data_IF_033718445880
#
_entry.id   IF_033718445880
#
_cell.length_a   1.000
_cell.length_b   1.000
_cell.length_c   1.000
_cell.angle_alpha   90.00
_cell.angle_beta   90.00
_cell.angle_gamma   90.00
#
_symmetry.space_group_name_H-M   'P 1'
#
loop_
_entity.id
_entity.type
_entity.pdbx_description
1 polymer ?
#
# COMPACT_ATOMS: atom_id res chain seq x y z
N UNK A 1 31.28 -16.34 -7.28
CA UNK A 1 31.66 -17.16 -8.19
C UNK A 1 30.79 -16.02 -8.87
N UNK A 2 32.06 -15.20 -10.08
CA UNK A 2 31.95 -15.04 -11.25
C UNK A 2 31.70 -15.06 -12.36
N UNK A 3 30.27 -14.94 -12.58
CA UNK A 3 29.80 -14.94 -14.20
C UNK A 3 30.41 -13.74 -15.49
N UNK A 4 30.63 -13.83 -16.58
CA UNK A 4 30.86 -13.10 -17.94
C UNK A 4 30.00 -12.72 -18.16
N UNK A 5 29.83 -11.17 -18.74
CA UNK A 5 28.88 -11.25 -19.77
C UNK A 5 29.10 -10.97 -20.93
N UNK A 6 28.29 -11.43 -21.86
CA UNK A 6 27.38 -11.22 -23.18
C UNK A 6 26.89 -9.91 -23.66
N UNK A 7 26.83 -9.62 -24.95
CA UNK A 7 26.50 -8.36 -25.60
C UNK A 7 24.93 -8.30 -25.35
N UNK A 8 24.62 -6.81 -25.80
CA UNK A 8 23.38 -6.47 -25.62
C UNK A 8 22.31 -6.58 -26.38
N UNK A 9 21.22 -7.65 -25.82
CA UNK A 9 19.86 -7.91 -26.74
C UNK A 9 19.20 -9.12 -26.11
N UNK A 10 19.89 -10.09 -24.85
CA UNK A 10 19.23 -11.62 -24.43
C UNK A 10 18.07 -11.42 -23.32
N UNK A 11 17.10 -12.08 -23.86
CA UNK A 11 15.49 -12.15 -23.08
C UNK A 11 15.75 -12.51 -21.64
N UNK A 12 16.85 -12.87 -21.08
CA UNK A 12 16.90 -13.48 -20.04
C UNK A 12 17.42 -12.57 -18.81
N UNK A 13 16.70 -12.45 -17.45
CA UNK A 13 17.61 -11.67 -16.18
C UNK A 13 18.86 -12.27 -15.77
N UNK A 14 19.65 -12.11 -16.28
CA UNK A 14 21.16 -12.47 -15.62
C UNK A 14 21.64 -11.11 -14.45
N UNK A 15 21.48 -11.83 -12.91
CA UNK A 15 21.69 -10.64 -12.19
C UNK A 15 23.11 -9.94 -12.62
N UNK A 16 23.45 -8.58 -12.74
CA UNK A 16 24.21 -7.71 -13.05
C UNK A 16 25.22 -7.55 -11.56
N UNK A 17 26.51 -7.94 -12.13
CA UNK A 17 27.46 -7.44 -10.80
C UNK A 17 27.28 -6.29 -10.60
N UNK A 18 27.27 -5.61 -9.68
CA UNK A 18 27.32 -3.74 -9.32
C UNK A 18 28.24 -3.64 -8.56
N UNK A 19 28.97 -4.39 -8.17
CA UNK A 19 30.44 -4.15 -7.25
C UNK A 19 31.49 -2.95 -7.58
N UNK A 20 30.89 -2.75 -8.27
CA UNK A 20 32.14 -1.22 -9.40
C UNK A 20 31.06 -0.47 -8.82
N UNK A 21 29.60 -0.08 -8.69
CA UNK A 21 29.23 1.06 -8.54
C UNK A 21 29.17 1.29 -6.88
N UNK A 22 28.66 0.04 -5.74
CA UNK A 22 28.99 0.17 -4.53
C UNK A 22 30.48 0.31 -3.53
N UNK A 23 31.23 0.13 -4.79
CA UNK A 23 32.69 0.24 -4.24
C UNK A 23 32.93 1.80 -4.20
N UNK A 24 32.06 2.56 -4.94
CA UNK A 24 31.97 4.03 -4.25
C UNK A 24 31.94 4.41 -3.56
N UNK A 25 31.03 4.18 -2.44
CA UNK A 25 30.53 4.17 -1.56
C UNK A 25 31.11 3.38 -0.15
N UNK A 26 31.12 4.29 0.94
CA UNK A 26 31.19 3.75 2.32
C UNK A 26 30.45 2.71 2.95
N UNK A 27 30.94 1.04 2.33
CA UNK A 27 29.64 0.36 2.79
C UNK A 27 28.56 0.53 3.69
N UNK A 28 27.55 0.03 4.24
CA UNK A 28 27.08 0.15 5.32
C UNK A 28 27.09 -0.67 6.25
N UNK A 29 27.63 -0.11 7.65
CA UNK A 29 27.64 -1.32 8.54
C UNK A 29 26.23 -2.21 8.87
N UNK A 30 26.46 -3.57 8.36
CA UNK A 30 25.18 -4.41 8.99
C UNK A 30 25.70 -5.30 9.88
N UNK A 31 24.54 -5.24 10.53
CA UNK A 31 24.06 -6.18 11.74
C UNK A 31 23.77 -7.46 11.76
N UNK A 32 24.97 -8.37 12.26
CA UNK A 32 24.30 -9.87 12.50
C UNK A 32 23.64 -10.10 14.37
N UNK A 33 23.02 -9.09 14.62
CA UNK A 33 22.02 -9.43 15.93
C UNK A 33 20.79 -10.26 15.36
N UNK A 34 20.08 -11.26 15.98
CA UNK A 34 19.70 -11.87 15.57
C UNK A 34 18.62 -12.12 16.74
N UNK A 35 18.77 -11.06 17.87
CA UNK A 35 17.94 -11.20 18.78
C UNK A 35 16.39 -10.48 18.77
N UNK A 36 15.61 -11.26 18.45
CA UNK A 36 14.10 -10.42 18.78
C UNK A 36 13.25 -10.77 20.67
N UNK A 37 12.97 -9.45 21.36
CA UNK A 37 12.68 -9.36 21.92
C UNK A 37 11.17 -10.04 22.04
N UNK A 38 10.95 -10.02 23.46
CA UNK A 38 9.24 -10.77 23.73
C UNK A 38 8.10 -9.69 23.44
N UNK A 39 7.09 -9.82 22.73
CA UNK A 39 6.18 -8.77 21.87
C UNK A 39 5.63 -8.42 23.43
N UNK A 40 5.00 -9.33 24.47
CA UNK A 40 4.29 -8.68 26.19
C UNK A 40 2.78 -8.46 25.61
N UNK A 41 2.47 -7.15 26.33
CA UNK A 41 1.05 -6.80 26.36
C UNK A 41 0.92 -5.55 25.32
N UNK A 42 0.56 -6.27 24.03
CA UNK A 42 0.41 -4.82 22.87
C UNK A 42 -0.62 -5.34 22.43
N UNK A 43 -1.67 -4.54 21.48
CA UNK A 43 -2.76 -4.05 20.83
C UNK A 43 -3.03 -3.03 21.88
N UNK A 44 -2.57 -1.96 22.79
CA UNK A 44 -2.74 -1.10 23.21
C UNK A 44 -2.40 0.29 22.74
N UNK A 45 -3.29 1.33 22.78
CA UNK A 45 -3.35 2.39 22.71
C UNK A 45 -2.59 3.62 24.04
N UNK A 46 -1.78 4.05 24.28
CA UNK A 46 -1.10 4.98 25.46
C UNK A 46 -1.37 6.29 25.13
N UNK A 47 -1.79 7.03 26.03
CA UNK A 47 -1.90 8.24 26.58
C UNK A 47 -0.47 8.78 27.38
N UNK A 48 0.28 9.12 26.50
CA UNK A 48 1.86 9.49 26.81
C UNK A 48 2.39 10.07 25.75
N UNK A 49 3.63 10.76 26.14
CA UNK A 49 4.51 11.17 25.56
C UNK A 49 5.55 10.15 24.67
N UNK A 50 5.62 10.15 22.87
CA UNK A 50 6.44 9.31 22.65
C UNK A 50 7.73 9.27 22.96
N UNK A 51 8.42 10.29 23.43
CA UNK A 51 10.10 10.25 23.72
C UNK A 51 10.24 9.21 25.10
N UNK A 52 8.90 8.84 25.59
CA UNK A 52 9.41 7.70 26.75
C UNK A 52 8.29 6.47 26.20
N UNK A 53 8.93 5.77 25.35
CA UNK A 53 8.14 4.34 25.01
C UNK A 53 8.21 2.96 26.00
N UNK A 54 8.68 3.08 26.90
CA UNK A 54 9.25 2.55 28.20
C UNK A 54 8.50 1.30 28.68
N UNK A 55 7.18 1.36 28.29
CA UNK A 55 6.31 0.39 27.81
C UNK A 55 6.35 -0.31 26.75
N UNK A 56 6.61 -0.35 26.12
CA UNK A 56 7.45 -0.91 24.33
C UNK A 56 8.33 -1.75 25.00
N UNK A 57 8.40 -2.75 24.69
CA UNK A 57 10.04 -3.76 24.88
C UNK A 57 11.03 -3.26 24.10
N UNK A 58 12.13 -3.73 24.25
CA UNK A 58 13.25 -3.39 23.14
C UNK A 58 13.15 -4.61 22.01
N UNK A 59 13.46 -4.50 20.86
CA UNK A 59 13.59 -5.21 20.06
C UNK A 59 12.08 -6.32 19.78
N UNK A 60 11.31 -6.03 20.16
CA UNK A 60 9.73 -6.48 19.72
C UNK A 60 8.82 -5.67 18.74
N UNK A 61 8.81 -5.02 18.17
CA UNK A 61 8.14 -4.40 17.08
C UNK A 61 8.71 -4.94 15.62
N UNK A 62 8.07 -5.17 14.66
CA UNK A 62 8.37 -5.93 13.64
C UNK A 62 8.51 -4.27 12.49
N UNK A 63 7.83 -3.20 12.10
CA UNK A 63 7.47 -2.05 11.67
C UNK A 63 6.95 -0.95 12.36
N UNK A 64 7.71 0.19 12.60
CA UNK A 64 7.12 1.67 12.83
C UNK A 64 6.53 2.06 11.48
N UNK A 65 5.21 2.58 11.38
CA UNK A 65 4.61 3.32 10.06
C UNK A 65 3.54 4.82 11.27
N UNK A 66 4.39 5.79 11.09
CA UNK A 66 3.50 6.74 11.41
C UNK A 66 3.62 7.83 10.49
N UNK A 67 2.97 9.39 10.81
CA UNK A 67 3.14 10.49 10.07
C UNK A 67 3.62 11.75 11.31
N UNK A 68 4.03 12.38 11.63
CA UNK A 68 4.14 13.25 12.84
C UNK A 68 4.06 14.22 12.53
N UNK A 69 3.36 15.02 13.50
CA UNK A 69 2.62 16.76 13.86
C UNK A 69 3.56 17.51 12.39
N UNK A 70 2.82 17.97 11.81
CA UNK A 70 3.38 19.19 10.65
C UNK A 70 3.75 20.41 11.39
N UNK A 71 4.57 20.87 11.53
CA UNK A 71 4.77 22.45 12.03
C UNK A 71 4.79 23.47 11.17
N UNK A 72 3.24 23.13 10.72
CA UNK A 72 2.71 23.89 9.77
C UNK A 72 1.84 25.21 9.81
N UNK A 73 1.94 25.58 11.10
CA UNK A 73 1.28 26.56 11.84
C UNK A 73 -0.44 26.63 12.14
N UNK A 74 -0.72 25.50 12.21
CA UNK A 74 -2.32 25.40 12.09
C UNK A 74 -3.07 25.14 13.09
N UNK A 75 -3.75 25.76 13.92
CA UNK A 75 -4.53 25.90 15.05
C UNK A 75 -3.86 25.24 16.81
N UNK A 76 -2.05 24.47 16.23
CA UNK A 76 -1.32 24.51 17.28
C UNK A 76 -0.41 25.66 17.86
N UNK A 77 -1.23 26.56 16.94
CA UNK A 77 -0.45 27.84 17.15
C UNK A 77 -0.82 28.76 18.90
N UNK A 78 -1.72 28.04 19.14
CA UNK A 78 -2.29 28.76 20.04
C UNK A 78 -2.29 28.39 21.35
N UNK A 79 -1.60 27.24 21.38
CA UNK A 79 -0.23 25.93 22.48
C UNK A 79 0.62 26.70 22.51
N UNK A 80 1.45 26.86 21.49
CA UNK A 80 3.01 27.55 20.72
C UNK A 80 3.62 27.45 22.25
N UNK A 81 4.88 26.68 22.77
CA UNK A 81 5.34 27.46 23.94
C UNK A 81 4.80 26.95 25.28
N UNK A 82 3.69 25.20 25.23
CA UNK A 82 2.85 25.62 26.44
C UNK A 82 2.94 23.93 26.55
N UNK A 83 3.54 23.09 27.31
CA UNK A 83 3.15 21.80 27.67
C UNK A 83 4.51 20.91 26.43
N UNK A 84 3.94 20.25 25.81
CA UNK A 84 4.85 19.24 24.96
C UNK A 84 5.32 19.74 23.42
N UNK A 85 4.74 20.94 23.31
CA UNK A 85 5.07 21.24 22.01
C UNK A 85 5.93 21.97 21.71
N UNK A 86 7.04 22.02 20.28
CA UNK A 86 7.91 22.11 20.13
C UNK A 86 7.92 23.94 19.57
N UNK A 87 8.89 24.73 20.59
CA UNK A 87 8.86 26.27 20.18
C UNK A 87 9.31 26.45 18.59
N UNK A 88 10.23 25.74 18.56
CA UNK A 88 10.69 26.19 17.23
C UNK A 88 11.05 25.02 16.29
N UNK A 89 11.36 25.12 15.01
CA UNK A 89 11.84 24.48 14.04
C UNK A 89 12.86 23.01 14.61
N UNK A 90 13.95 23.78 15.05
CA UNK A 90 15.05 22.77 15.60
C UNK A 90 14.66 21.88 16.98
N UNK A 91 14.17 22.53 17.75
CA UNK A 91 13.10 21.52 18.82
C UNK A 91 12.45 20.69 18.35
N UNK A 92 11.59 20.84 17.32
CA UNK A 92 10.58 20.34 16.33
C UNK A 92 11.69 19.14 15.89
N UNK A 93 13.03 19.27 15.03
CA UNK A 93 13.78 18.13 14.49
C UNK A 93 14.08 17.30 15.63
N UNK A 94 14.59 18.09 16.86
CA UNK A 94 14.91 17.42 18.15
C UNK A 94 13.86 16.44 18.08
N UNK A 95 12.95 16.59 18.69
CA UNK A 95 12.01 15.99 19.60
C UNK A 95 11.69 14.70 18.05
N UNK A 96 11.28 14.81 17.04
CA UNK A 96 11.61 13.77 16.32
C UNK A 96 12.63 12.94 16.50
N UNK A 97 14.11 13.47 16.40
CA UNK A 97 14.99 12.49 16.79
C UNK A 97 14.80 11.58 17.29
N UNK A 98 14.31 12.13 18.93
CA UNK A 98 14.59 11.58 20.22
C UNK A 98 13.25 10.36 20.51
N UNK A 99 12.31 10.68 19.72
CA UNK A 99 10.71 10.01 19.24
C UNK A 99 11.17 8.67 18.35
N UNK A 100 12.30 8.80 17.38
CA UNK A 100 12.47 7.84 16.23
C UNK A 100 13.64 7.10 17.01
N UNK A 101 14.52 7.98 17.61
CA UNK A 101 15.25 6.97 18.79
C UNK A 101 14.73 5.69 19.87
N UNK A 102 13.77 6.11 20.18
CA UNK A 102 13.24 5.40 21.07
C UNK A 102 12.04 4.18 19.75
N UNK A 103 11.81 4.85 18.71
CA UNK A 103 11.19 3.60 17.33
C UNK A 103 12.92 2.66 17.24
N UNK A 104 14.07 3.01 17.10
CA UNK A 104 15.14 2.36 16.70
C UNK A 104 15.13 1.47 17.98
N UNK A 105 14.78 1.39 18.83
CA UNK A 105 15.57 0.74 20.32
C UNK A 105 13.98 0.05 20.49
N UNK A 106 13.04 -0.04 19.81
CA UNK A 106 11.68 -1.15 20.06
C UNK A 106 11.53 -1.82 18.64
N UNK A 107 12.55 -1.63 17.51
CA UNK A 107 12.27 -2.10 16.38
C UNK A 107 13.32 -3.56 16.27
N UNK A 108 12.55 -4.60 16.37
CA UNK A 108 13.78 -5.85 15.70
C UNK A 108 15.04 -5.74 14.63
N UNK A 109 15.93 -6.52 14.85
CA UNK A 109 16.81 -6.71 13.92
C UNK A 109 16.34 -6.98 12.47
N UNK A 110 16.47 -5.78 11.77
CA UNK A 110 15.89 -5.70 10.21
C UNK A 110 14.09 -5.26 10.54
N UNK A 111 14.14 -4.86 11.33
CA UNK A 111 12.68 -3.88 11.73
C UNK A 111 12.87 -3.00 10.56
N UNK A 112 11.43 -2.69 9.93
CA UNK A 112 11.56 -1.40 9.38
C UNK A 112 10.91 0.01 10.23
N UNK A 113 10.90 1.11 9.03
CA UNK A 113 10.61 2.34 9.83
C UNK A 113 9.85 3.02 8.66
N UNK A 114 8.82 3.72 8.38
CA UNK A 114 8.28 4.46 7.36
C UNK A 114 7.37 5.21 7.87
N UNK A 115 8.25 6.87 7.67
CA UNK A 115 7.66 8.09 8.11
C UNK A 115 7.12 8.81 6.88
N UNK A 116 5.95 8.95 6.95
CA UNK A 116 5.34 9.81 6.39
C UNK A 116 5.55 11.62 6.49
N UNK A 117 6.20 12.51 5.53
CA UNK A 117 6.06 13.74 6.19
C UNK A 117 5.73 14.27 4.51
N UNK A 118 4.99 15.44 5.03
CA UNK A 118 4.54 16.43 3.88
C UNK A 118 5.72 17.60 4.07
N UNK A 119 6.56 18.19 2.67
CA UNK A 119 7.48 19.27 3.23
C UNK A 119 6.77 20.99 2.95
N UNK A 120 7.15 21.48 3.84
CA UNK A 120 6.41 22.83 4.73
C UNK A 120 6.94 24.14 4.50
N UNK A 121 6.18 24.86 4.03
CA UNK A 121 5.90 25.83 3.45
C UNK A 121 6.42 26.59 2.22
N UNK A 122 5.92 27.81 1.82
CA UNK A 122 6.54 28.26 0.64
C UNK A 122 7.67 29.19 0.57
N UNK A 123 7.35 30.15 1.69
CA UNK A 123 8.46 31.48 2.06
C UNK A 123 8.93 31.22 3.32
N UNK A 124 10.13 30.54 3.98
CA UNK A 124 10.39 30.06 2.98
C UNK A 124 10.34 28.38 3.17
N UNK A 125 10.51 27.70 1.58
CA UNK A 125 10.23 25.97 1.77
C UNK A 125 11.08 25.35 2.49
N UNK A 126 10.85 24.35 3.24
CA UNK A 126 11.29 23.28 3.90
C UNK A 126 11.36 22.00 3.38
N UNK A 127 12.04 21.37 3.46
CA UNK A 127 12.54 20.08 2.88
C UNK A 127 12.22 18.98 3.76
N UNK A 128 11.55 18.81 4.43
CA UNK A 128 11.26 17.97 5.61
C UNK A 128 11.69 16.70 5.69
N UNK A 129 10.99 16.25 4.14
CA UNK A 129 11.58 14.72 3.84
C UNK A 129 13.03 14.20 3.62
N UNK A 130 14.21 15.67 3.61
CA UNK A 130 15.48 15.35 3.40
C UNK A 130 16.17 15.69 5.25
N UNK A 131 15.09 16.47 6.21
CA UNK A 131 15.53 16.68 6.97
C UNK A 131 15.73 14.86 8.22
N UNK A 132 14.00 14.41 7.61
CA UNK A 132 14.00 13.12 8.32
C UNK A 132 14.68 12.01 7.60
N UNK A 133 15.12 12.13 6.31
CA UNK A 133 16.09 11.32 5.80
C UNK A 133 17.81 11.41 6.96
N UNK A 134 17.87 12.67 6.72
CA UNK A 134 19.49 13.07 7.56
C UNK A 134 19.21 12.41 9.15
N UNK A 135 17.96 12.70 9.61
CA UNK A 135 17.76 12.03 10.97
C UNK A 135 18.21 10.33 11.12
N UNK A 136 16.82 10.02 10.44
CA UNK A 136 17.18 8.22 10.14
C UNK A 136 18.19 7.83 9.89
N UNK A 137 19.01 8.31 8.85
CA UNK A 137 20.54 8.07 8.37
C UNK A 137 22.08 7.86 8.90
N UNK A 138 21.76 9.14 9.30
CA UNK A 138 22.96 9.64 9.61
C UNK A 138 23.04 9.74 11.44
N UNK A 139 22.04 10.38 12.15
CA UNK A 139 21.58 10.77 13.09
C UNK A 139 21.72 9.43 13.95
N UNK A 140 20.71 8.13 13.32
CA UNK A 140 20.34 7.29 14.23
C UNK A 140 21.12 5.80 13.41
N UNK A 141 21.38 5.97 12.42
CA UNK A 141 22.19 5.32 11.77
C UNK A 141 21.84 3.73 11.12
N UNK A 142 20.22 4.24 10.89
CA UNK A 142 19.40 3.21 9.90
C UNK A 142 19.86 3.22 8.32
N UNK A 143 19.24 1.76 7.83
CA UNK A 143 20.21 1.48 6.59
C UNK A 143 18.72 1.80 5.79
N UNK A 144 18.90 3.07 5.21
CA UNK A 144 17.82 3.58 3.69
C UNK A 144 17.61 2.99 2.93
N UNK A 145 16.48 2.27 2.41
CA UNK A 145 15.44 1.68 1.94
C UNK A 145 15.44 2.22 0.19
N UNK A 146 14.85 3.49 0.25
CA UNK A 146 14.41 4.22 -0.75
C UNK A 146 13.63 5.37 -0.40
N UNK A 147 12.57 6.11 -0.89
CA UNK A 147 11.63 6.96 -0.56
C UNK A 147 10.27 6.36 -1.33
N UNK A 148 9.42 6.79 -1.28
CA UNK A 148 7.60 7.07 -1.85
C UNK A 148 7.27 8.35 -1.72
N UNK A 149 7.08 8.55 -3.20
CA UNK A 149 6.57 9.68 -3.56
C UNK A 149 4.84 9.24 -3.69
N UNK A 150 4.33 9.81 -2.70
CA UNK A 150 3.08 9.13 -2.26
C UNK A 150 2.36 10.72 -3.03
N UNK A 151 1.42 10.18 -4.24
CA UNK A 151 0.66 10.93 -4.74
C UNK A 151 -0.87 11.06 -4.35
N UNK A 152 -1.20 12.09 -3.79
CA UNK A 152 -2.78 12.12 -3.28
C UNK A 152 -3.77 12.49 -4.48
N UNK A 153 -3.36 13.12 -5.03
CA UNK A 153 -4.18 13.70 -6.31
C UNK A 153 -3.58 13.55 -7.90
N UNK A 154 -4.40 13.43 -8.82
CA UNK A 154 -3.68 13.49 -10.27
C UNK A 154 -4.15 15.13 -10.62
N UNK A 155 -3.50 15.71 -11.33
CA UNK A 155 -3.45 17.20 -12.08
C UNK A 155 -4.25 18.10 -11.03
N UNK A 156 -5.10 19.51 -11.25
CA UNK A 156 -5.56 20.71 -11.55
C UNK A 156 -6.44 20.46 -9.88
N UNK A 157 -6.37 20.17 -8.53
CA UNK A 157 -6.98 20.46 -7.23
C UNK A 157 -7.43 21.90 -7.84
N UNK A 158 -8.52 22.52 -7.38
CA UNK A 158 -8.87 23.67 -7.18
C UNK A 158 -8.24 24.66 -6.59
N UNK A 159 -7.22 23.65 -5.83
CA UNK A 159 -5.91 25.25 -5.64
C UNK A 159 -5.21 26.31 -5.94
N UNK A 160 -5.68 27.61 -6.09
CA UNK A 160 -5.17 28.11 -6.85
C UNK A 160 -4.05 28.93 -6.02
N UNK A 161 -2.95 28.20 -5.52
CA UNK A 161 -1.48 27.80 -5.03
C UNK A 161 -0.57 28.42 -5.90
N UNK A 162 -0.56 28.66 -7.08
CA UNK A 162 0.47 28.71 -8.47
C UNK A 162 1.06 30.10 -7.95
N UNK A 163 1.06 31.25 -6.87
CA UNK A 163 2.06 31.90 -6.79
C UNK A 163 1.44 33.03 -7.73
N UNK A 164 2.62 33.63 -8.58
CA UNK A 164 2.31 34.11 -9.68
C UNK A 164 1.60 33.72 -11.59
N UNK A 165 0.14 33.34 -11.76
CA UNK A 165 -0.39 33.26 -12.34
C UNK A 165 0.03 33.60 -13.73
N UNK A 166 0.86 32.63 -14.62
CA UNK A 166 1.23 32.78 -15.93
C UNK A 166 2.02 33.55 -16.02
N UNK A 167 2.54 33.92 -14.93
CA UNK A 167 4.19 34.69 -15.06
C UNK A 167 5.08 34.38 -14.29
N UNK A 168 6.72 34.47 -14.80
CA UNK A 168 7.79 33.80 -14.10
C UNK A 168 7.86 34.57 -12.55
N UNK A 169 7.36 35.65 -13.14
CA UNK A 169 7.43 36.83 -11.65
C UNK A 169 7.72 36.06 -9.86
N UNK A 170 6.89 34.89 -10.05
CA UNK A 170 7.06 34.32 -8.65
C UNK A 170 6.25 32.54 -8.35
N UNK A 171 6.32 31.76 -9.59
CA UNK A 171 5.45 31.22 -9.59
C UNK A 171 5.54 29.59 -8.37
N UNK A 172 5.03 29.58 -8.10
CA UNK A 172 4.78 28.14 -7.07
C UNK A 172 4.68 27.04 -7.52
N UNK A 173 5.28 25.88 -7.21
CA UNK A 173 4.79 24.36 -7.45
C UNK A 173 3.67 23.90 -5.95
N UNK A 174 3.23 23.03 -7.24
CA UNK A 174 1.76 22.81 -5.82
C UNK A 174 2.03 21.72 -5.19
N UNK A 175 2.30 21.46 -4.11
CA UNK A 175 2.38 20.30 -3.46
C UNK A 175 1.26 19.15 -3.31
N UNK A 176 1.45 18.21 -4.49
CA UNK A 176 0.38 17.34 -4.46
C UNK A 176 0.87 15.88 -4.06
N UNK A 177 1.84 15.77 -3.50
CA UNK A 177 2.55 14.94 -2.69
C UNK A 177 3.42 14.92 -1.70
N UNK A 178 3.30 14.07 -0.86
CA UNK A 178 4.19 13.57 0.35
C UNK A 178 5.39 12.95 0.03
N UNK A 179 6.19 12.22 1.19
CA UNK A 179 7.00 11.51 0.93
C UNK A 179 7.25 10.48 2.34
N UNK A 180 7.58 8.97 1.91
CA UNK A 180 7.20 8.52 2.61
C UNK A 180 8.71 7.37 2.98
N UNK A 181 9.62 8.35 3.42
CA UNK A 181 10.79 7.82 4.15
C UNK A 181 11.12 6.04 4.45
N UNK A 182 11.40 5.36 4.12
CA UNK A 182 11.92 3.66 4.36
C UNK A 182 13.20 3.22 4.84
N UNK A 183 13.08 2.77 6.37
CA UNK A 183 14.90 2.09 6.71
C UNK A 183 14.13 1.40 7.34
N UNK A 184 15.58 0.06 7.59
CA UNK A 184 15.78 -0.57 8.51
C UNK A 184 17.02 -0.76 9.69
N UNK A 185 16.42 -1.63 10.77
CA UNK A 185 17.42 -1.43 11.75
C UNK A 185 18.39 -2.81 11.01
N UNK A 186 20.06 -1.79 11.53
CA UNK A 186 20.69 -2.48 11.49
C UNK A 186 21.37 -3.93 10.03
N UNK A 187 20.33 -4.52 9.10
CA UNK A 187 19.84 -5.31 8.64
C UNK A 187 19.04 -5.40 7.27
N UNK A 188 19.16 -5.53 6.03
CA UNK A 188 18.26 -5.78 5.25
C UNK A 188 16.98 -7.08 4.80
N UNK A 189 17.42 -7.54 5.38
CA UNK A 189 16.56 -9.12 6.01
C UNK A 189 16.12 -9.36 7.34
N UNK A 190 15.09 -10.22 7.40
CA UNK A 190 14.91 -10.62 9.11
C UNK A 190 15.13 -11.19 9.47
N UNK A 191 15.08 -11.01 11.11
CA UNK A 191 15.80 -12.49 11.65
C UNK A 191 14.43 -13.36 11.59
N UNK A 192 14.37 -14.84 11.57
CA UNK A 192 13.86 -15.87 11.98
C UNK A 192 12.45 -15.93 10.89
N UNK A 193 13.36 -16.11 9.47
CA UNK A 193 12.52 -16.48 8.49
C UNK A 193 12.87 -18.41 8.27
N UNK A 194 11.09 -18.28 7.96
CA UNK A 194 11.06 -19.45 8.63
C UNK A 194 9.34 -19.84 7.69
N UNK A 195 8.89 -21.39 7.66
CA UNK A 195 7.70 -21.58 6.72
C UNK A 195 6.44 -21.09 7.86
N UNK A 196 6.52 -20.79 8.85
CA UNK A 196 5.42 -20.67 10.07
C UNK A 196 4.99 -19.04 9.17
N UNK A 197 5.88 -17.96 8.82
CA UNK A 197 5.13 -16.83 8.84
C UNK A 197 4.85 -16.98 7.60
N UNK A 198 3.37 -15.92 7.66
CA UNK A 198 2.44 -15.73 6.38
C UNK A 198 2.61 -14.54 6.01
N UNK A 199 3.16 -14.25 4.68
CA UNK A 199 3.35 -12.68 3.72
C UNK A 199 2.04 -12.76 3.40
N UNK A 200 1.31 -11.79 3.03
CA UNK A 200 -0.63 -10.98 2.94
C UNK A 200 0.05 -10.28 1.72
N UNK A 201 0.85 -10.16 0.71
CA UNK A 201 1.04 -9.20 -0.17
C UNK A 201 0.08 -10.23 -1.68
N UNK A 202 -0.94 -10.04 -2.06
CA UNK A 202 -1.03 -10.64 -3.43
C UNK A 202 -0.05 -10.37 -4.36
N UNK A 203 0.13 -11.52 -5.47
CA UNK A 203 1.29 -11.34 -5.91
C UNK A 203 0.87 -10.46 -7.62
N UNK A 204 -0.11 -9.69 -7.46
CA UNK A 204 -0.05 -8.43 -8.57
C UNK A 204 0.18 -7.40 -8.02
N UNK A 205 -0.64 -7.17 -6.28
CA UNK A 205 -0.26 -5.98 -5.93
C UNK A 205 0.97 -5.93 -5.76
N UNK A 206 1.97 -7.23 -5.27
CA UNK A 206 3.22 -7.16 -4.92
C UNK A 206 3.71 -6.19 -5.96
N UNK A 207 3.85 -6.54 -7.52
CA UNK A 207 4.42 -5.50 -8.20
C UNK A 207 3.94 -4.39 -8.46
N UNK A 208 2.77 -3.42 -8.46
CA UNK A 208 2.59 -2.10 -7.88
C UNK A 208 3.08 -1.58 -6.62
N UNK A 209 2.97 -2.29 -5.62
CA UNK A 209 3.50 -1.95 -4.48
C UNK A 209 4.82 -1.71 -4.02
N UNK A 210 5.96 -2.41 -5.02
CA UNK A 210 7.27 -2.31 -5.21
C UNK A 210 7.68 -0.93 -5.74
N UNK A 211 6.77 0.10 -6.79
CA UNK A 211 6.98 1.33 -7.36
C UNK A 211 7.23 2.03 -6.36
N UNK A 212 8.09 3.18 -6.80
CA UNK A 212 8.34 4.25 -5.93
C UNK A 212 7.75 5.04 -5.64
N UNK A 213 6.01 5.33 -6.94
CA UNK A 213 5.04 6.22 -6.50
C UNK A 213 3.87 5.73 -6.29
N UNK A 214 3.18 5.87 -5.25
CA UNK A 214 2.12 5.39 -4.71
C UNK A 214 0.98 6.77 -4.89
N UNK A 215 -0.27 6.09 -5.79
CA UNK A 215 -1.94 7.09 -6.34
C UNK A 215 -2.31 6.24 -5.47
N UNK A 216 -2.89 6.79 -3.83
CA UNK A 216 -3.63 6.55 -2.88
C UNK A 216 -4.25 8.07 -2.80
N UNK A 217 -5.51 8.28 -2.86
CA UNK A 217 -6.08 9.73 -2.65
C UNK A 217 -6.21 9.59 -1.26
N UNK A 218 -6.11 10.90 -0.77
CA UNK A 218 -6.05 11.29 0.78
C UNK A 218 -7.32 11.12 1.64
N UNK A 219 -7.40 10.70 2.87
CA UNK A 219 -8.82 10.87 3.45
C UNK A 219 -9.40 11.70 3.96
N UNK A 220 -10.69 12.19 4.02
CA UNK A 220 -11.79 13.28 4.19
C UNK A 220 -11.64 13.33 5.80
N UNK A 221 -10.88 14.76 6.41
CA UNK A 221 -10.95 14.96 7.36
C UNK A 221 -12.07 15.24 7.88
N UNK A 222 -12.85 15.52 7.34
CA UNK A 222 -14.46 15.64 8.23
C UNK A 222 -14.84 13.82 8.73
N UNK A 223 -14.50 13.30 7.90
CA UNK A 223 -14.97 12.28 7.79
C UNK A 223 -14.17 11.06 8.99
N UNK A 224 -13.05 11.61 9.52
CA UNK A 224 -12.01 10.84 10.37
C UNK A 224 -12.01 11.41 11.89
N UNK A 225 -12.77 12.99 11.54
CA UNK A 225 -12.61 13.56 12.82
C UNK A 225 -10.86 14.28 13.12
N UNK A 226 -10.52 14.03 12.10
CA UNK A 226 -8.71 14.72 12.52
C UNK A 226 -8.43 15.35 11.52
N UNK A 227 -7.47 16.76 11.72
CA UNK A 227 -7.40 17.81 10.79
C UNK A 227 -6.72 16.98 9.31
N UNK A 228 -5.44 16.37 9.92
CA UNK A 228 -4.57 15.36 8.94
C UNK A 228 -4.42 14.07 8.88
N UNK A 229 -5.12 13.30 8.68
CA UNK A 229 -4.84 11.91 9.37
C UNK A 229 -4.28 11.29 7.29
N UNK A 230 -2.83 10.50 7.27
CA UNK A 230 -2.76 9.63 6.67
C UNK A 230 -3.98 8.58 5.85
N UNK A 231 -3.91 8.06 4.83
CA UNK A 231 -4.73 6.83 4.34
C UNK A 231 -4.78 6.04 5.24
N UNK A 232 -5.72 4.79 5.78
CA UNK A 232 -5.47 3.72 6.16
C UNK A 232 -4.65 2.60 5.06
N UNK A 233 -5.25 2.88 3.49
CA UNK A 233 -4.43 2.27 2.63
C UNK A 233 -3.46 2.59 2.33
N UNK A 234 -3.08 3.38 2.56
CA UNK A 234 -1.35 4.00 3.19
C UNK A 234 -0.41 3.01 3.29
N UNK A 235 -0.70 2.88 4.69
CA UNK A 235 -0.23 2.43 6.12
C UNK A 235 -0.64 0.79 6.10
N UNK A 236 -2.06 0.09 4.99
CA UNK A 236 -2.17 -0.87 5.05
C UNK A 236 -0.70 -1.54 3.99
N UNK A 237 -0.87 -0.77 2.41
CA UNK A 237 0.47 -1.30 1.77
C UNK A 237 1.62 -1.35 2.48
N UNK A 238 2.35 -0.88 3.41
CA UNK A 238 3.51 -0.59 3.95
C UNK A 238 3.48 -2.31 4.70
N UNK A 239 2.28 -2.53 5.07
CA UNK A 239 2.11 -3.34 6.25
C UNK A 239 2.16 -4.79 5.33
N UNK A 240 1.58 -4.79 4.49
CA UNK A 240 1.96 -5.77 3.25
C UNK A 240 2.92 -5.80 2.92
N UNK A 241 3.91 -4.90 2.55
CA UNK A 241 5.39 -5.23 1.95
C UNK A 241 6.53 -5.67 2.90
N UNK A 242 6.30 -4.57 4.15
CA UNK A 242 7.46 -5.14 5.50
C UNK A 242 7.00 -5.54 6.30
N UNK A 243 5.92 -6.56 6.37
CA UNK A 243 5.64 -7.49 8.00
C UNK A 243 5.10 -8.69 6.98
N UNK A 244 4.89 -9.18 8.61
CA UNK A 244 4.45 -10.62 8.41
C UNK A 244 2.94 -10.79 9.20
N UNK A 245 1.74 -11.50 8.46
CA UNK A 245 0.61 -11.41 9.68
C UNK A 245 1.49 -11.76 11.31
N UNK A 246 0.34 -10.85 11.78
CA UNK A 246 0.57 -11.49 13.61
C UNK A 246 1.42 -10.39 13.77
N UNK A 247 2.82 -9.76 13.10
CA UNK A 247 3.77 -9.14 13.52
C UNK A 247 3.25 -7.79 13.81
N UNK A 248 3.69 -6.87 14.97
CA UNK A 248 3.49 -6.15 15.84
C UNK A 248 4.02 -4.36 15.27
N UNK A 249 3.30 -3.59 14.60
CA UNK A 249 2.93 -2.09 14.18
C UNK A 249 3.31 -1.39 15.09
N UNK A 250 4.48 -0.74 15.31
CA UNK A 250 4.31 0.54 16.17
C UNK A 250 3.61 1.89 15.38
N UNK A 251 3.09 2.74 15.98
CA UNK A 251 2.87 4.00 15.59
C UNK A 251 3.13 5.10 16.49
N UNK A 252 4.05 5.69 16.99
CA UNK A 252 4.68 7.09 18.10
C UNK A 252 4.18 8.29 17.94
N UNK A 253 2.62 8.49 16.87
CA UNK A 253 2.02 9.43 16.79
C UNK A 253 0.47 9.07 16.02
N UNK A 254 -0.10 8.37 16.97
CA UNK A 254 -1.44 7.56 16.60
C UNK A 254 -2.35 8.31 16.19
N UNK A 255 -2.84 9.50 16.65
CA UNK A 255 -3.71 10.28 16.54
C UNK A 255 -5.17 9.19 16.24
N UNK A 256 -5.91 9.78 15.46
CA UNK A 256 -7.22 8.83 15.40
C UNK A 256 -7.23 7.36 14.96
N UNK A 257 -6.06 6.64 15.25
CA UNK A 257 -5.81 5.38 14.99
C UNK A 257 -5.97 5.02 13.43
N UNK A 258 -5.53 5.33 12.57
CA UNK A 258 -5.28 5.32 11.07
C UNK A 258 -4.71 3.85 10.87
N UNK A 259 -2.89 3.84 11.80
CA UNK A 259 -1.98 2.56 11.73
C UNK A 259 -2.69 1.52 12.63
N UNK A 260 -3.60 1.82 13.80
CA UNK A 260 -3.89 0.33 14.41
C UNK A 260 -5.49 -0.30 13.83
N UNK A 261 -6.15 0.63 12.96
CA UNK A 261 -7.18 0.14 11.62
C UNK A 261 -6.09 -0.99 10.47
N UNK A 262 -5.25 -0.04 10.18
CA UNK A 262 -4.73 -0.69 9.21
C UNK A 262 -3.78 -2.18 9.37
N UNK A 263 -3.72 -2.27 10.83
CA UNK A 263 -2.89 -3.79 11.85
C UNK A 263 -4.21 -4.43 11.64
N UNK A 264 -5.14 -4.22 12.04
CA UNK A 264 -6.17 -5.41 12.05
C UNK A 264 -6.76 -5.37 11.04
N UNK A 265 -7.26 -4.31 10.26
CA UNK A 265 -7.67 -5.34 8.63
C UNK A 265 -6.50 -5.78 7.81
N UNK A 266 -5.40 -6.06 8.31
CA UNK A 266 -4.20 -6.91 7.30
C UNK A 266 -3.65 -8.00 8.54
N UNK A 267 -4.33 -8.30 9.97
CA UNK A 267 -4.03 -8.87 10.37
C UNK A 267 -2.88 -9.10 11.53
N UNK A 268 -2.26 -8.02 11.37
CA UNK A 268 -1.16 -7.15 12.75
C UNK A 268 -1.49 -7.11 13.86
N UNK A 269 -0.33 -7.45 14.63
CA UNK A 269 -1.11 -6.67 16.17
C UNK A 269 -0.06 -4.75 16.05
N UNK A 270 -0.75 -4.25 17.24
CA UNK A 270 -0.72 -2.78 17.46
C UNK A 270 -0.32 -2.08 18.58
N UNK A 271 0.82 -1.20 19.12
CA UNK A 271 1.01 -0.30 19.63
C UNK A 271 1.14 0.70 19.29
N UNK A 272 0.58 2.00 20.07
CA UNK A 272 0.74 3.01 19.73
C UNK A 272 0.82 3.98 20.79
N UNK A 273 1.21 5.20 20.54
CA UNK A 273 0.91 6.58 21.86
C UNK A 273 0.50 7.68 21.17
N UNK A 274 -0.34 8.72 21.42
CA UNK A 274 -0.63 10.06 21.43
C UNK A 274 -0.68 10.73 22.73
N UNK A 275 -0.38 11.83 22.79
CA UNK A 275 -0.67 12.66 23.83
C UNK A 275 -1.71 13.39 24.35
N UNK A 276 -2.64 13.59 22.87
CA UNK A 276 -4.11 13.98 23.44
C UNK A 276 -4.83 12.36 23.47
N UNK A 277 -5.59 12.51 24.66
CA UNK A 277 -6.39 11.51 25.32
C UNK A 277 -7.88 11.36 24.51
N UNK A 278 -8.00 13.00 23.93
CA UNK A 278 -9.44 12.24 23.05
C UNK A 278 -8.86 11.48 21.77
N UNK A 279 -7.86 11.99 20.67
CA UNK A 279 -7.77 11.04 20.23
C UNK A 279 -7.43 9.55 20.41
N UNK A 280 -6.96 9.08 21.46
CA UNK A 280 -6.55 7.64 22.09
C UNK A 280 -7.72 7.32 21.98
N UNK A 281 -8.88 7.96 23.04
CA UNK A 281 -10.33 7.26 22.98
C UNK A 281 -10.83 7.11 21.78
N UNK A 282 -10.92 8.04 20.64
CA UNK A 282 -11.81 7.71 19.29
C UNK A 282 -10.77 6.62 18.62
N UNK A 283 -9.48 6.24 19.17
CA UNK A 283 -8.57 5.41 18.27
C UNK A 283 -9.20 4.04 18.82
N UNK A 284 -9.32 4.43 20.22
CA UNK A 284 -9.68 3.02 20.78
C UNK A 284 -10.77 2.43 20.11
N UNK A 285 -12.10 3.41 20.20
CA UNK A 285 -13.41 3.41 19.80
C UNK A 285 -13.32 2.58 18.50
N UNK A 286 -12.39 3.20 17.46
CA UNK A 286 -12.64 2.74 16.16
C UNK A 286 -12.15 1.63 15.90
N UNK A 287 -11.59 1.27 16.54
CA UNK A 287 -10.56 -0.31 16.41
C UNK A 287 -11.27 -1.65 17.13
N UNK A 288 -12.34 -1.35 18.39
CA UNK A 288 -12.87 -1.78 18.76
C UNK A 288 -14.15 -2.39 18.20
N UNK A 289 -14.94 -1.34 17.54
CA UNK A 289 -15.74 -1.62 17.16
C UNK A 289 -15.32 -2.30 15.65
N UNK A 290 -14.46 -2.82 14.92
CA UNK A 290 -14.12 -3.32 13.72
C UNK A 290 -14.29 -5.00 14.21
N UNK A 291 -14.84 -5.50 13.15
CA UNK A 291 -14.63 -7.44 13.31
C UNK A 291 -13.61 -7.04 12.48
N UNK A 292 -13.05 -8.71 13.17
CA UNK A 292 -12.10 -9.40 12.18
C UNK A 292 -12.04 -10.23 11.35
N UNK A 293 -11.09 -9.86 10.57
CA UNK A 293 -11.15 -10.03 9.13
C UNK A 293 -10.00 -11.50 9.17
N UNK A 294 -10.34 -12.09 8.06
CA UNK A 294 -10.08 -13.28 7.69
C UNK A 294 -8.76 -12.64 6.73
N UNK A 295 -7.39 -13.16 6.88
CA UNK A 295 -6.47 -13.17 5.71
C UNK A 295 -6.66 -13.31 4.14
N UNK A 296 -6.62 -12.52 3.51
CA UNK A 296 -6.27 -12.58 2.25
C UNK A 296 -5.80 -13.41 1.55
N UNK A 297 -6.33 -13.92 0.54
CA UNK A 297 -5.71 -14.57 -0.35
C UNK A 297 -4.52 -14.11 -1.22
N UNK A 298 -3.43 -14.63 -0.84
CA UNK A 298 -2.21 -14.30 -1.88
C UNK A 298 -1.60 -14.59 -2.98
N UNK A 299 -2.76 -15.90 -3.69
CA UNK A 299 -2.63 -16.12 -4.89
C UNK A 299 -2.65 -14.51 -5.69
N UNK A 300 -2.38 -14.53 -6.63
CA UNK A 300 -2.85 -13.57 -8.09
C UNK A 300 -3.90 -13.60 -8.44
N UNK A 301 -4.91 -12.87 -8.88
CA UNK A 301 -6.28 -12.73 -9.31
C UNK A 301 -6.28 -14.01 -10.14
N UNK A 302 -5.23 -13.74 -11.53
CA UNK A 302 -5.33 -15.03 -12.54
C UNK A 302 -5.38 -16.21 -12.26
N UNK A 303 -4.65 -16.36 -10.73
CA UNK A 303 -3.89 -18.02 -9.87
C UNK A 303 -5.48 -18.40 -9.37
N UNK A 304 -6.14 -17.14 -9.01
CA UNK A 304 -7.43 -17.56 -8.61
C UNK A 304 -8.72 -17.98 -9.52
N UNK A 305 -8.67 -17.09 -10.56
CA UNK A 305 -9.50 -17.95 -11.72
C UNK A 305 -8.78 -18.66 -12.17
N UNK A 306 -7.79 -19.05 -12.50
CA UNK A 306 -7.37 -20.50 -13.05
C UNK A 306 -8.14 -21.37 -12.42
N UNK A 307 -7.64 -21.27 -11.29
CA UNK A 307 -8.03 -22.63 -10.26
C UNK A 307 -9.80 -22.78 -9.96
N UNK A 308 -10.49 -21.63 -10.38
CA UNK A 308 -11.64 -21.56 -9.45
C UNK A 308 -12.82 -22.17 -11.37
N UNK A 309 -12.22 -21.47 -12.29
CA UNK A 309 -12.35 -22.09 -13.55
C UNK A 309 -12.28 -23.36 -13.94
N UNK A 310 -11.33 -23.96 -13.34
CA UNK A 310 -11.05 -25.31 -13.45
C UNK A 310 -11.67 -26.20 -12.86
N UNK A 311 -11.91 -25.62 -11.49
CA UNK A 311 -13.35 -26.34 -10.96
C UNK A 311 -14.21 -26.44 -11.09
N UNK A 312 -15.00 -25.63 -11.64
CA UNK A 312 -16.05 -25.42 -12.32
C UNK A 312 -16.26 -25.88 -13.67
N UNK A 313 -15.53 -26.44 -13.71
CA UNK A 313 -15.10 -27.74 -15.20
C UNK A 313 -15.09 -27.00 -16.62
N UNK A 314 -14.70 -25.63 -16.75
CA UNK A 314 -13.68 -25.23 -17.86
C UNK A 314 -12.45 -25.91 -18.35
N UNK A 315 -12.77 -26.12 -19.55
CA UNK A 315 -11.71 -26.98 -20.36
C UNK A 315 -10.71 -26.05 -21.37
N UNK A 316 -9.74 -26.64 -21.66
CA UNK A 316 -9.06 -25.88 -22.50
C UNK A 316 -8.98 -24.04 -22.67
N UNK A 317 -8.67 -24.04 -21.11
CA UNK A 317 -7.77 -22.65 -20.82
C UNK A 317 -6.94 -22.26 -21.61
N UNK A 318 -6.82 -21.53 -22.04
CA UNK A 318 -5.75 -20.59 -23.32
C UNK A 318 -5.61 -18.70 -22.30
N UNK A 319 -4.35 -18.81 -22.15
CA UNK A 319 -4.10 -17.61 -21.23
C UNK A 319 -3.95 -16.34 -22.96
N UNK A 320 -4.47 -15.63 -21.80
CA UNK A 320 -3.79 -14.35 -23.02
C UNK A 320 -4.24 -14.54 -24.39
N UNK A 321 -5.68 -15.06 -24.28
CA UNK A 321 -5.83 -15.62 -25.86
C UNK A 321 -6.71 -14.03 -26.87
N UNK A 322 -5.77 -14.61 -27.67
CA UNK A 322 -6.05 -13.15 -28.88
C UNK A 322 -7.30 -13.31 -29.50
N UNK A 323 -8.17 -11.97 -29.54
CA UNK A 323 -9.45 -12.10 -30.24
C UNK A 323 -9.63 -11.39 -31.61
N UNK A 324 -8.92 -10.24 -31.70
CA UNK A 324 -8.42 -9.38 -32.34
C UNK A 324 -7.42 -8.71 -32.46
N UNK A 325 -7.11 -7.59 -33.50
CA UNK A 325 -5.92 -6.86 -33.44
C UNK A 325 -6.38 -6.24 -32.28
N UNK A 326 -5.33 -5.97 -31.37
CA UNK A 326 -5.50 -5.41 -30.21
C UNK A 326 -6.05 -5.59 -29.19
N UNK A 327 -7.01 -6.89 -28.71
CA UNK A 327 -8.32 -7.06 -28.30
C UNK A 327 -7.67 -8.40 -27.78
N UNK A 328 -6.74 -8.77 -26.44
CA UNK A 328 -6.46 -9.48 -25.68
C UNK A 328 -7.31 -10.14 -24.41
N UNK A 329 -7.92 -11.05 -24.09
CA UNK A 329 -9.17 -11.89 -23.46
C UNK A 329 -7.82 -12.19 -21.91
N UNK A 330 -8.01 -12.30 -20.91
CA UNK A 330 -7.05 -12.60 -20.07
C UNK A 330 -7.17 -14.38 -20.11
N UNK A 331 -8.74 -14.97 -20.56
CA UNK A 331 -8.73 -16.47 -20.32
C UNK A 331 -9.60 -16.27 -21.67
N UNK A 332 -9.67 -17.73 -22.69
CA UNK A 332 -10.48 -18.27 -23.19
C UNK A 332 -11.04 -20.25 -22.92
N UNK A 333 -11.92 -20.89 -22.94
CA UNK A 333 -12.24 -21.67 -22.33
C UNK A 333 -13.60 -22.20 -22.89
N UNK A 334 -13.76 -23.75 -22.95
CA UNK A 334 -14.74 -24.17 -22.89
C UNK A 334 -15.92 -24.70 -21.76
N UNK A 335 -16.72 -24.14 -21.88
CA UNK A 335 -17.57 -24.88 -20.42
C UNK A 335 -18.60 -26.36 -20.31
N UNK A 336 -18.38 -27.11 -19.41
CA UNK A 336 -19.28 -28.27 -19.59
C UNK A 336 -20.44 -28.44 -20.43
N UNK A 337 -21.18 -27.39 -20.67
CA UNK A 337 -21.91 -27.76 -22.04
C UNK A 337 -21.08 -27.21 -23.61
N UNK A 338 -19.81 -27.29 -23.23
CA UNK A 338 -19.42 -27.09 -25.05
C UNK A 338 -19.10 -25.64 -25.21
N UNK A 339 -19.80 -25.06 -24.60
CA UNK A 339 -19.71 -23.39 -25.29
C UNK A 339 -18.25 -23.02 -24.77
N UNK A 340 -17.62 -21.89 -26.17
CA UNK A 340 -16.79 -21.25 -25.73
C UNK A 340 -17.05 -19.71 -24.58
N UNK A 341 -16.43 -19.93 -24.30
CA UNK A 341 -16.37 -18.73 -23.10
C UNK A 341 -15.23 -17.44 -23.07
N UNK A 342 -15.25 -15.90 -22.88
CA UNK A 342 -14.16 -15.10 -22.50
C UNK A 342 -14.06 -14.94 -21.44
N UNK A 343 -13.12 -14.96 -21.19
CA UNK A 343 -12.83 -14.62 -19.33
C UNK A 343 -11.95 -13.46 -19.11
N UNK A 344 -12.42 -12.23 -18.56
CA UNK A 344 -11.58 -10.93 -18.50
C UNK A 344 -11.49 -10.96 -17.09
N UNK A 345 -10.40 -10.81 -16.78
CA UNK A 345 -9.79 -10.07 -15.26
C UNK A 345 -10.16 -8.53 -15.18
N UNK A 346 -11.56 -8.24 -14.52
CA UNK A 346 -11.06 -6.57 -14.36
C UNK A 346 -12.28 -6.44 -13.12
N UNK A 347 -12.26 -5.02 -12.44
CA UNK A 347 -13.01 -4.89 -11.55
C UNK A 347 -12.35 -3.17 -10.79
N UNK A 348 -13.01 -2.67 -10.09
CA UNK A 348 -12.48 -1.49 -9.34
C UNK A 348 -11.60 -1.75 -8.23
N UNK A 349 -11.44 -2.72 -7.86
CA UNK A 349 -10.36 -3.25 -7.14
C UNK A 349 -9.43 -4.68 -7.91
N UNK A 350 -9.30 -5.02 -8.92
CA UNK A 350 -8.35 -5.55 -9.59
C UNK A 350 -7.28 -4.52 -10.20
N UNK A 351 -5.56 -4.86 -10.23
CA UNK A 351 -4.89 -4.29 -10.16
C UNK A 351 -4.80 -3.56 -11.62
N UNK A 352 -4.76 -2.17 -11.79
CA UNK A 352 -4.51 -1.59 -12.78
C UNK A 352 -3.15 -1.54 -13.71
N UNK A 353 -3.20 -1.22 -14.98
CA UNK A 353 -1.74 -1.22 -15.79
C UNK A 353 -1.13 0.16 -15.09
N UNK A 354 -0.10 -0.22 -15.17
CA UNK A 354 0.93 1.39 -14.51
C UNK A 354 0.57 2.68 -15.65
N UNK A 355 0.03 3.53 -14.94
CA UNK A 355 -0.68 4.86 -15.91
C UNK A 355 -2.00 4.93 -15.88
N UNK A 356 -2.92 3.61 -15.83
CA UNK A 356 -4.47 3.43 -15.29
C UNK A 356 -5.08 3.81 -14.24
N UNK A 357 -5.81 4.88 -14.16
CA UNK A 357 -6.76 4.36 -12.88
C UNK A 357 -7.36 2.63 -12.85
N UNK A 358 -8.25 2.58 -11.61
CA UNK A 358 -9.23 1.34 -11.23
C UNK A 358 -10.36 1.67 -12.03
N UNK A 359 -11.08 3.05 -12.53
CA UNK A 359 -12.05 3.39 -12.91
C UNK A 359 -12.00 3.10 -14.36
N UNK A 360 -10.43 3.30 -15.04
CA UNK A 360 -9.93 2.94 -16.78
C UNK A 360 -9.79 1.41 -17.34
N UNK A 361 -9.82 0.92 -16.14
CA UNK A 361 -9.52 -0.72 -15.70
C UNK A 361 -10.99 -1.14 -16.13
N UNK A 362 -12.31 -0.92 -15.59
CA UNK A 362 -13.23 -0.67 -15.82
C UNK A 362 -13.74 -0.51 -17.11
N UNK A 363 -13.27 0.71 -17.54
CA UNK A 363 -14.02 0.95 -18.95
C UNK A 363 -13.14 0.39 -20.17
N UNK A 364 -11.82 -0.25 -19.55
CA UNK A 364 -11.28 -1.35 -20.85
C UNK A 364 -11.80 -2.63 -20.96
N UNK A 365 -12.32 -2.82 -19.63
CA UNK A 365 -13.09 -4.06 -19.84
C UNK A 365 -14.15 -4.06 -20.48
N UNK A 366 -14.92 -3.44 -20.11
CA UNK A 366 -16.27 -3.12 -21.00
C UNK A 366 -16.04 -2.69 -22.35
N UNK A 367 -15.25 -1.87 -23.32
CA UNK A 367 -14.25 -1.90 -24.44
C UNK A 367 -14.00 -3.46 -24.78
N UNK A 368 -13.60 -4.16 -24.09
CA UNK A 368 -13.12 -5.53 -24.29
C UNK A 368 -14.51 -6.31 -25.02
N UNK A 369 -15.02 -6.09 -24.11
CA UNK A 369 -16.19 -6.89 -24.34
C UNK A 369 -17.05 -6.47 -25.13
N UNK A 370 -17.07 -5.59 -25.71
CA UNK A 370 -17.76 -4.63 -26.44
C UNK A 370 -17.29 -5.33 -27.90
N UNK A 371 -16.41 -5.32 -27.89
CA UNK A 371 -15.62 -5.90 -28.96
C UNK A 371 -15.62 -6.92 -29.80
N UNK A 372 -15.49 -8.04 -28.43
CA UNK A 372 -15.55 -9.31 -28.21
C UNK A 372 -16.61 -9.69 -29.01
N UNK A 373 -17.68 -9.40 -28.37
CA UNK A 373 -19.37 -9.63 -29.18
C UNK A 373 -19.44 -9.41 -30.48
N UNK A 374 -18.84 -8.05 -30.73
CA UNK A 374 -18.83 -7.39 -32.26
C UNK A 374 -18.08 -8.47 -33.13
N UNK A 375 -17.05 -9.03 -32.97
CA UNK A 375 -16.30 -10.17 -33.52
C UNK A 375 -17.43 -11.53 -33.96
N UNK A 376 -17.85 -12.02 -32.54
CA UNK A 376 -18.62 -13.32 -32.06
C UNK A 376 -19.34 -12.83 -31.34
N UNK A 377 -20.72 -12.99 -31.71
CA UNK A 377 -21.96 -12.60 -31.53
C UNK A 377 -22.39 -13.65 -30.55
N UNK A 378 -21.85 -14.95 -30.83
CA UNK A 378 -22.78 -15.85 -29.89
C UNK A 378 -21.04 -15.76 -28.64
N UNK A 379 -20.19 -15.24 -28.56
CA UNK A 379 -19.31 -15.43 -27.42
C UNK A 379 -19.56 -14.65 -26.21
N UNK A 380 -20.00 -15.60 -24.98
CA UNK A 380 -19.96 -15.00 -23.95
C UNK A 380 -18.71 -14.53 -22.92
N UNK A 381 -18.95 -12.78 -22.63
CA UNK A 381 -17.92 -12.25 -22.26
C UNK A 381 -18.04 -12.47 -20.90
N UNK A 382 -17.18 -12.93 -19.80
CA UNK A 382 -17.57 -13.20 -18.43
C UNK A 382 -16.28 -12.54 -17.60
N UNK A 383 -16.38 -11.26 -17.12
CA UNK A 383 -15.47 -10.69 -15.99
C UNK A 383 -15.41 -11.44 -14.94
N UNK A 384 -14.39 -11.75 -14.27
CA UNK A 384 -13.84 -12.24 -12.73
C UNK A 384 -13.43 -10.99 -12.30
N UNK A 385 -13.46 -10.59 -10.84
CA UNK A 385 -13.01 -9.25 -10.45
C UNK A 385 -13.26 -10.00 -8.82
N UNK A 386 -12.19 -8.98 -7.84
CA UNK A 386 -12.84 -9.17 -6.66
C UNK A 386 -13.07 -8.00 -6.33
N UNK A 387 -13.83 -8.11 -4.61
CA UNK A 387 -14.40 -6.94 -4.07
C UNK A 387 -15.55 -6.55 -4.80
N UNK A 388 -16.28 -6.76 -5.65
CA UNK A 388 -17.07 -6.22 -6.18
C UNK A 388 -18.70 -5.60 -5.26
N UNK A 389 -18.63 -4.04 -5.18
CA UNK A 389 -19.67 -3.29 -4.36
C UNK A 389 -20.45 -3.29 -5.37
N UNK A 390 -22.24 -4.23 -4.73
CA UNK A 390 -23.26 -3.80 -5.78
C UNK A 390 -23.71 -2.21 -6.62
N UNK A 391 -23.62 -2.97 -8.12
CA UNK A 391 -23.94 -1.82 -8.79
C UNK A 391 -22.58 -1.18 -9.44
N UNK A 392 -22.94 0.05 -10.48
CA UNK A 392 -21.63 0.39 -11.32
C UNK A 392 -21.41 0.07 -12.78
N UNK A 393 -20.67 0.67 -13.56
CA UNK A 393 -20.50 0.40 -14.73
C UNK A 393 -20.52 -1.04 -15.07
N UNK A 394 -19.85 -1.84 -14.83
CA UNK A 394 -19.62 -3.32 -14.50
C UNK A 394 -21.21 -3.83 -14.71
N UNK A 395 -21.86 -3.64 -13.83
CA UNK A 395 -23.41 -4.37 -13.60
C UNK A 395 -24.19 -3.66 -14.69
N UNK A 396 -24.27 -2.27 -15.15
CA UNK A 396 -24.95 -1.82 -15.87
C UNK A 396 -24.92 -2.71 -17.46
N UNK A 397 -23.56 -2.80 -17.77
CA UNK A 397 -22.85 -3.13 -18.82
C UNK A 397 -23.03 -5.02 -19.10
N UNK A 398 -23.73 -5.54 -17.63
CA UNK A 398 -23.63 -7.05 -17.94
C UNK A 398 -25.28 -7.47 -17.96
N UNK A 399 -25.23 -8.52 -18.44
CA UNK A 399 -26.77 -9.40 -18.63
C UNK A 399 -26.75 -9.48 -20.61
N UNK A 400 -28.37 -10.10 -20.54
CA UNK A 400 -28.60 -10.09 -21.99
C UNK A 400 -28.29 -9.48 -23.23
N UNK A 401 -28.64 -8.06 -23.29
CA UNK A 401 -28.77 -7.22 -23.66
C UNK A 401 -26.91 -5.97 -23.66
N UNK A 402 -26.73 -6.52 -22.79
CA UNK A 402 -25.40 -5.76 -22.08
C UNK A 402 -23.92 -6.64 -23.02
N UNK A 403 -22.41 -5.90 -23.54
CA UNK A 403 -21.83 -7.04 -23.88
C UNK A 403 -20.91 -7.97 -23.07
N UNK A 404 -21.28 -7.80 -21.54
CA UNK A 404 -20.95 -8.77 -20.51
C UNK A 404 -22.16 -9.77 -20.49
N UNK A 405 -21.84 -10.72 -20.49
CA UNK A 405 -22.83 -11.85 -20.12
C UNK A 405 -23.05 -11.71 -18.76
N UNK A 406 -21.59 -11.95 -17.36
CA UNK A 406 -22.27 -12.09 -16.17
C UNK A 406 -20.26 -11.54 -15.43
N UNK A 407 -20.84 -10.63 -14.27
CA UNK A 407 -19.90 -10.32 -13.67
C UNK A 407 -19.81 -11.57 -12.34
N UNK A 408 -18.86 -11.87 -12.34
CA UNK A 408 -18.16 -12.85 -10.82
C UNK A 408 -16.96 -11.97 -9.77
N UNK A 409 -17.44 -12.13 -8.89
CA UNK A 409 -16.65 -11.69 -7.78
C UNK A 409 -15.85 -13.16 -6.96
N UNK A 410 -15.09 -13.60 -7.68
CA UNK A 410 -14.28 -14.71 -7.22
C UNK A 410 -13.88 -14.60 -5.96
N UNK A 411 -13.79 -13.74 -4.95
CA UNK A 411 -13.44 -14.10 -3.40
C UNK A 411 -14.79 -14.63 -2.76
N UNK A 412 -15.66 -14.49 -3.32
CA UNK A 412 -17.54 -14.88 -3.02
C UNK A 412 -17.43 -16.86 -2.41
N UNK A 413 -18.04 -17.00 -1.80
CA UNK A 413 -18.34 -18.73 -1.49
C UNK A 413 -19.22 -18.85 -2.63
N UNK A 414 -20.28 -17.96 -3.38
CA UNK A 414 -20.69 -18.84 -4.41
C UNK A 414 -20.59 -18.39 -5.62
N UNK A 415 -19.34 -18.00 -6.04
CA UNK A 415 -18.43 -17.84 -6.80
C UNK A 415 -18.48 -19.15 -8.21
N UNK A 416 -18.09 -20.33 -7.03
CA UNK A 416 -18.24 -21.23 -7.83
C UNK A 416 -19.60 -21.38 -8.54
N UNK A 417 -20.26 -22.13 -7.79
CA UNK A 417 -21.92 -22.08 -7.91
C UNK A 417 -22.24 -21.31 -9.09
N UNK A 418 -22.14 -20.30 -9.23
CA UNK A 418 -22.29 -19.33 -10.10
C UNK A 418 -21.71 -19.37 -11.53
N UNK A 419 -20.41 -19.70 -11.28
CA UNK A 419 -19.66 -20.43 -12.68
C UNK A 419 -19.98 -21.53 -13.31
N UNK A 420 -20.54 -22.92 -12.79
CA UNK A 420 -21.15 -23.70 -13.29
C UNK A 420 -22.79 -23.63 -13.38
N UNK A 421 -23.11 -22.90 -12.53
CA UNK A 421 -24.32 -22.42 -13.84
C UNK A 421 -24.34 -21.50 -14.80
N UNK A 422 -23.15 -20.76 -14.76
CA UNK A 422 -23.69 -20.36 -16.42
C UNK A 422 -22.70 -21.62 -17.54
N UNK A 423 -22.59 -22.43 -16.82
CA UNK A 423 -22.26 -23.90 -17.82
C UNK A 423 -22.99 -24.77 -18.28
N UNK A 424 -24.39 -24.25 -17.62
CA UNK A 424 -25.56 -25.27 -17.71
C UNK A 424 -26.41 -24.70 -19.13
N UNK A 425 -26.98 -25.57 -19.82
CA UNK A 425 -27.98 -25.36 -20.49
C UNK A 425 -29.07 -24.87 -19.92
N UNK A 426 -29.97 -24.03 -20.19
CA UNK A 426 -31.40 -23.26 -19.38
C UNK A 426 -32.43 -24.43 -20.01
#
# INVERSE_FOLDING_TARGET
MGTSTSAFGVSKRESHDSSDFYRRFAPPEISDDDVVGSSGELDVIHVGDARDMSAVPDASVAMVVTSPPYFAGKEYETALGEGHIPGDYIEYLTMLRDVFGECVRALEPGGRIAINVANLGRRPYRNLAADVTTILQDDLRLLLRGEVVWQKQRGASGSCAWGSYQSPANPVLRDTTERLIIASKGRFDRVGQGADRVATVPGDEFMEATLDVWEIPAESATRVGHPAPFPVALVERCLHLFTYAGDVVLDPFMGSGTTAVAAQNTGRRYVGYDTDREYVDQARERVESMATRELPDTRTLKDIARTILGDAGYTDLEEAARVSPGVTMSFRGHGPDGRLRLFELGGVNTPARPGLTRIDNVWRVIAKATVCRAVDADADVIVLTVGTVRGGPLAVAAGEAGPIAAVIDVSLDDALERLVGLATPA
#
